data_IF_745369339324
#
_entry.id   IF_745369339324
#
_cell.length_a   1.000
_cell.length_b   1.000
_cell.length_c   1.000
_cell.angle_alpha   90.00
_cell.angle_beta   90.00
_cell.angle_gamma   90.00
#
_symmetry.space_group_name_H-M   'P 1'
#
loop_
_entity.id
_entity.type
_entity.pdbx_description
1 polymer ?
#
# COMPACT_ATOMS: atom_id res chain seq x y z
N UNK A 1 -26.74 -15.88 43.85
CA UNK A 1 -26.36 -16.82 43.09
C UNK A 1 -26.76 -16.45 41.30
N UNK A 2 -26.63 -15.27 41.07
CA UNK A 2 -26.98 -14.55 39.40
C UNK A 2 -25.61 -14.72 38.85
N UNK A 3 -25.23 -15.18 38.35
CA UNK A 3 -24.25 -15.22 37.17
C UNK A 3 -25.04 -14.15 35.93
N UNK A 4 -24.26 -13.43 35.76
CA UNK A 4 -24.27 -12.49 34.94
C UNK A 4 -23.35 -12.87 33.83
N UNK A 5 -23.84 -14.16 32.73
CA UNK A 5 -22.86 -14.19 31.67
C UNK A 5 -23.62 -12.98 30.86
N UNK A 6 -22.53 -11.82 30.98
CA UNK A 6 -22.59 -10.67 29.71
C UNK A 6 -22.08 -11.58 28.11
N UNK A 7 -22.99 -12.37 27.36
CA UNK A 7 -22.37 -12.75 26.44
C UNK A 7 -22.07 -11.55 25.63
N UNK A 8 -20.48 -11.62 25.64
CA UNK A 8 -19.83 -10.90 24.54
C UNK A 8 -20.21 -11.59 22.90
N UNK A 9 -21.01 -10.68 22.04
CA UNK A 9 -21.15 -11.07 20.92
C UNK A 9 -20.09 -11.01 19.71
N UNK A 10 -19.69 -12.18 19.17
CA UNK A 10 -18.67 -11.94 18.16
C UNK A 10 -19.24 -11.69 16.76
N UNK A 11 -18.78 -10.14 16.28
CA UNK A 11 -19.10 -9.82 15.23
C UNK A 11 -18.11 -9.85 14.15
N UNK A 12 -18.65 -10.08 13.11
CA UNK A 12 -17.65 -10.54 11.83
C UNK A 12 -17.84 -9.32 10.82
N UNK A 13 -16.78 -8.55 10.47
CA UNK A 13 -16.95 -7.32 9.43
C UNK A 13 -15.80 -7.73 8.54
N UNK A 14 -16.06 -6.65 7.20
CA UNK A 14 -14.79 -6.69 6.11
C UNK A 14 -14.06 -5.14 6.54
N UNK A 15 -12.77 -5.64 6.32
CA UNK A 15 -11.80 -3.85 6.57
C UNK A 15 -10.37 -4.17 6.31
N UNK A 16 -10.03 -3.30 5.87
CA UNK A 16 -8.69 -3.48 5.25
C UNK A 16 -7.35 -3.11 5.98
N UNK A 17 -6.22 -3.47 5.79
CA UNK A 17 -5.44 -3.32 6.49
C UNK A 17 -4.53 -2.27 5.73
N UNK A 18 -4.67 -0.82 7.01
CA UNK A 18 -3.75 -0.12 6.62
C UNK A 18 -2.46 0.14 7.34
N UNK A 19 -1.84 -0.83 7.85
CA UNK A 19 -0.36 -0.42 8.69
C UNK A 19 -0.19 -2.31 8.98
N UNK A 20 1.41 -2.97 8.54
CA UNK A 20 2.03 -3.83 9.35
C UNK A 20 2.90 -3.46 9.93
N UNK A 21 2.95 -3.89 11.63
CA UNK A 21 4.07 -3.67 12.33
C UNK A 21 4.54 -5.06 13.03
N UNK A 22 5.39 -6.15 12.96
CA UNK A 22 5.61 -7.06 13.04
C UNK A 22 4.14 -8.01 12.88
N UNK A 23 4.04 -8.71 14.00
CA UNK A 23 2.89 -9.32 14.30
C UNK A 23 1.34 -8.53 14.35
N UNK A 24 1.21 -7.22 14.65
CA UNK A 24 0.20 -6.00 14.72
C UNK A 24 -0.23 -5.36 13.29
N UNK A 25 -1.42 -5.31 13.38
CA UNK A 25 -1.79 -4.71 12.12
C UNK A 25 -2.86 -3.58 12.56
N UNK A 26 -3.13 -2.50 12.16
CA UNK A 26 -3.66 -1.48 11.87
C UNK A 26 -4.70 -1.90 10.83
N UNK A 27 -6.43 -1.75 11.23
CA UNK A 27 -7.12 -2.22 10.04
C UNK A 27 -8.67 -0.93 10.24
N UNK A 28 -8.52 -0.32 8.60
CA UNK A 28 -9.87 0.67 8.92
C UNK A 28 -11.13 -0.43 7.90
N UNK A 29 -12.24 0.14 9.09
CA UNK A 29 -13.16 -0.88 8.70
C UNK A 29 -14.06 0.11 7.37
N UNK A 30 -14.48 -0.10 6.30
CA UNK A 30 -15.16 -0.45 5.60
C UNK A 30 -16.43 0.38 5.83
N UNK A 31 -16.54 1.75 6.47
CA UNK A 31 -17.77 2.63 6.61
C UNK A 31 -17.97 3.53 5.76
N UNK A 32 -19.15 3.90 5.14
CA UNK A 32 -19.44 4.60 4.36
C UNK A 32 -19.09 6.04 5.03
N UNK A 33 -18.63 6.25 6.43
CA UNK A 33 -18.21 7.51 6.51
C UNK A 33 -17.02 8.18 7.09
N UNK A 34 -16.45 8.78 6.01
CA UNK A 34 -15.24 9.69 5.40
C UNK A 34 -13.95 9.69 6.44
N UNK A 35 -14.43 9.09 7.84
CA UNK A 35 -13.88 8.35 9.03
C UNK A 35 -13.60 7.35 9.06
N UNK A 36 -12.88 6.30 8.36
CA UNK A 36 -12.76 5.15 9.22
C UNK A 36 -11.92 4.77 10.66
N UNK A 37 -12.36 4.64 11.33
CA UNK A 37 -12.01 4.43 12.57
C UNK A 37 -11.26 3.20 12.39
N UNK A 38 -9.51 3.76 13.19
CA UNK A 38 -8.61 2.50 12.58
C UNK A 38 -8.40 1.90 14.12
N UNK A 39 -8.73 0.38 14.21
CA UNK A 39 -8.37 -0.57 15.17
C UNK A 39 -7.29 -0.88 14.93
N UNK A 40 -6.42 -1.68 16.04
CA UNK A 40 -5.54 -2.67 15.91
C UNK A 40 -6.31 -4.01 16.00
N UNK A 41 -5.15 -5.02 15.53
CA UNK A 41 -5.14 -6.07 15.01
C UNK A 41 -4.89 -7.28 15.15
N UNK A 42 -4.98 -8.17 15.38
CA UNK A 42 -4.08 -9.53 15.47
C UNK A 42 -4.46 -10.78 14.54
N UNK A 43 -3.31 -11.62 14.13
CA UNK A 43 -3.70 -12.55 13.19
C UNK A 43 -3.93 -14.12 14.10
N UNK A 44 -5.48 -14.09 13.50
CA UNK A 44 -5.71 -15.65 13.83
C UNK A 44 -4.59 -16.77 13.32
N UNK A 45 -4.63 -17.62 14.84
CA UNK A 45 -3.37 -18.84 14.71
C UNK A 45 -3.24 -19.69 13.82
N UNK A 46 -4.71 -19.95 13.17
CA UNK A 46 -4.75 -21.09 11.73
C UNK A 46 -4.06 -19.91 10.48
N UNK A 47 -4.03 -18.66 10.38
CA UNK A 47 -3.83 -18.20 8.95
C UNK A 47 -1.97 -18.03 9.52
N UNK A 48 -1.41 -17.63 10.48
CA UNK A 48 -0.15 -17.75 10.94
C UNK A 48 0.26 -19.00 10.61
N UNK A 49 -0.18 -20.27 10.99
CA UNK A 49 0.08 -21.77 10.95
C UNK A 49 0.20 -22.26 9.61
N UNK A 50 -0.33 -21.85 8.53
CA UNK A 50 -0.43 -21.56 7.04
C UNK A 50 0.63 -20.85 6.59
N UNK A 51 1.24 -19.68 6.83
CA UNK A 51 1.90 -18.63 6.73
C UNK A 51 1.14 -17.81 5.48
N UNK A 52 -0.48 -17.48 5.71
CA UNK A 52 -0.91 -16.72 5.22
C UNK A 52 -0.93 -15.01 5.87
N UNK A 53 -0.02 -14.15 5.39
CA UNK A 53 0.57 -13.14 6.14
C UNK A 53 -0.34 -11.89 5.05
N UNK A 54 -0.97 -11.55 5.73
CA UNK A 54 -1.81 -10.02 5.05
C UNK A 54 -0.86 -8.58 5.08
N UNK A 55 -1.00 -8.22 3.99
CA UNK A 55 0.04 -7.05 4.03
C UNK A 55 -0.43 -5.46 3.82
N UNK A 56 -0.49 -4.39 3.79
CA UNK A 56 -0.91 -2.94 3.72
C UNK A 56 -1.95 -3.40 2.00
N UNK A 57 -3.04 -2.88 2.18
CA UNK A 57 -4.36 -2.98 1.00
C UNK A 57 -4.95 -4.11 1.23
N UNK A 58 -4.95 -5.47 1.75
CA UNK A 58 -5.42 -6.57 2.08
C UNK A 58 -7.31 -6.10 2.59
N UNK A 59 -7.40 -6.34 1.58
CA UNK A 59 -8.93 -6.63 2.49
C UNK A 59 -9.53 -8.37 3.29
N UNK A 60 -9.83 -8.22 4.38
CA UNK A 60 -10.02 -8.90 5.22
C UNK A 60 -11.18 -9.29 6.07
N UNK A 61 -11.07 -10.40 6.54
CA UNK A 61 -12.49 -10.22 7.56
C UNK A 61 -12.06 -10.44 9.11
N UNK A 62 -12.43 -9.49 9.49
CA UNK A 62 -12.41 -9.27 11.02
C UNK A 62 -13.00 -9.87 11.95
N UNK A 63 -12.76 -10.28 13.15
CA UNK A 63 -13.88 -10.68 14.49
C UNK A 63 -13.67 -9.72 15.35
N UNK A 64 -14.49 -8.72 16.52
CA UNK A 64 -14.63 -8.37 16.77
C UNK A 64 -15.28 -8.95 18.31
N UNK A 65 -15.08 -8.87 19.51
CA UNK A 65 -15.71 -8.59 20.63
C UNK A 65 -16.68 -7.06 21.08
N UNK A 66 -17.88 -7.28 20.98
CA UNK A 66 -18.82 -6.49 21.21
C UNK A 66 -19.21 -6.43 22.60
N UNK A 67 -19.10 -5.14 23.19
CA UNK A 67 -19.74 -4.96 24.77
C UNK A 67 -21.22 -4.83 24.58
N UNK A 68 -22.06 -5.23 25.22
CA UNK A 68 -23.54 -4.98 25.29
C UNK A 68 -24.22 -4.07 24.74
N UNK A 69 -23.26 -2.89 24.26
CA UNK A 69 -23.89 -1.60 23.80
C UNK A 69 -22.94 -1.55 21.98
N UNK A 70 -23.03 -2.82 22.04
CA UNK A 70 -22.29 -2.95 20.15
C UNK A 70 -20.99 -2.32 20.12
N UNK A 71 -20.42 -2.02 21.06
CA UNK A 71 -18.98 -1.17 20.41
C UNK A 71 -17.70 -2.27 20.12
N UNK A 72 -17.11 -2.17 19.58
CA UNK A 72 -15.77 -3.00 19.58
C UNK A 72 -14.72 -3.21 20.75
N UNK A 73 -14.23 -4.25 21.72
CA UNK A 73 -13.96 -4.23 22.70
C UNK A 73 -12.47 -4.78 22.80
N UNK A 74 -11.58 -4.37 22.68
CA UNK A 74 -10.16 -5.18 22.18
C UNK A 74 -9.52 -4.87 20.87
N UNK A 75 -8.47 -6.16 20.84
CA UNK A 75 -8.27 -5.84 19.27
C UNK A 75 -8.84 -6.92 18.72
N UNK A 76 -9.20 -6.71 17.32
CA UNK A 76 -9.70 -7.30 16.35
C UNK A 76 -8.87 -8.51 16.09
N UNK A 77 -9.83 -9.89 15.75
CA UNK A 77 -9.29 -10.82 14.96
C UNK A 77 -9.57 -11.19 13.64
N UNK A 78 -7.88 -11.20 12.63
CA UNK A 78 -8.04 -11.14 11.50
C UNK A 78 -8.28 -12.87 11.23
N UNK A 79 -9.45 -13.66 10.68
CA UNK A 79 -10.15 -14.58 10.26
C UNK A 79 -9.73 -15.26 9.24
N UNK A 80 -9.55 -14.07 7.68
CA UNK A 80 -9.77 -14.40 6.46
C UNK A 80 -8.56 -13.52 5.91
N UNK A 81 -8.22 -13.53 4.39
CA UNK A 81 -7.71 -12.48 3.59
C UNK A 81 -8.69 -12.76 2.50
N UNK A 82 -9.18 -11.50 2.07
CA UNK A 82 -10.07 -11.64 1.04
C UNK A 82 -9.17 -12.09 -0.58
N UNK A 83 -9.99 -12.40 -1.78
CA UNK A 83 -9.29 -12.67 -2.63
C UNK A 83 -8.69 -10.85 -3.41
N UNK A 84 -7.27 -10.69 -3.85
CA UNK A 84 -6.40 -10.00 -3.91
C UNK A 84 -6.85 -9.46 -5.92
N UNK A 85 -6.75 -8.26 -5.92
CA UNK A 85 -6.77 -7.69 -7.33
C UNK A 85 -5.25 -7.63 -7.90
N UNK A 86 -4.22 -7.57 -7.06
CA UNK A 86 -3.42 -7.53 -7.45
C UNK A 86 -1.98 -7.68 -6.15
N UNK A 87 -1.13 -8.36 -6.61
CA UNK A 87 -0.17 -8.13 -5.16
C UNK A 87 1.36 -8.07 -5.68
N UNK A 88 2.02 -6.89 -5.26
CA UNK A 88 3.49 -6.21 -5.07
C UNK A 88 4.46 -7.03 -4.45
N UNK A 89 5.06 -7.64 -5.30
CA UNK A 89 6.53 -8.48 -4.50
C UNK A 89 7.62 -8.18 -4.59
N UNK A 90 8.54 -8.26 -3.79
CA UNK A 90 10.50 -7.70 -4.16
C UNK A 90 11.12 -9.58 -3.60
N UNK A 91 11.64 -9.52 -4.33
CA UNK A 91 12.80 -10.73 -4.37
C UNK A 91 13.59 -10.50 -3.03
N UNK A 92 13.31 -11.37 -2.20
CA UNK A 92 14.33 -11.12 -0.51
C UNK A 92 15.36 -12.51 -0.68
N UNK A 93 16.57 -12.12 -0.44
CA UNK A 93 17.68 -12.69 -0.50
C UNK A 93 17.80 -14.02 0.87
N UNK A 94 17.61 -14.75 -0.04
CA UNK A 94 17.34 -15.90 1.06
C UNK A 94 15.94 -16.95 1.80
N UNK A 95 15.09 -15.72 0.98
CA UNK A 95 13.52 -16.58 1.27
C UNK A 95 12.74 -16.41 0.33
N UNK A 96 13.00 -16.47 -1.09
CA UNK A 96 12.45 -16.03 -1.59
C UNK A 96 11.52 -14.38 -2.11
N UNK A 97 10.20 -14.44 -1.82
CA UNK A 97 9.71 -13.19 -2.38
C UNK A 97 8.80 -12.78 -1.04
N UNK A 98 8.92 -11.39 -1.22
CA UNK A 98 8.54 -10.75 0.17
C UNK A 98 7.20 -10.14 -0.36
N UNK A 99 5.72 -10.36 0.13
CA UNK A 99 5.23 -9.46 -0.47
C UNK A 99 5.24 -7.92 0.44
N UNK A 100 4.81 -7.14 -0.40
CA UNK A 100 4.52 -5.66 -0.18
C UNK A 100 3.53 -5.15 0.13
N UNK A 101 2.60 -4.58 -1.06
CA UNK A 101 0.92 -4.38 -0.99
C UNK A 101 0.26 -5.63 -1.80
N UNK A 102 -0.83 -5.44 -1.39
CA UNK A 102 -1.98 -5.34 -1.99
C UNK A 102 -3.30 -4.63 -2.43
N UNK A 103 -4.03 -5.14 -3.60
CA UNK A 103 -4.93 -4.53 -3.94
C UNK A 103 -4.67 -2.50 -4.67
N UNK A 104 -3.37 -2.41 -5.04
CA UNK A 104 -2.84 -1.26 -5.22
C UNK A 104 -3.35 -1.20 -6.88
N UNK A 105 -4.20 -0.44 -7.42
CA UNK A 105 -4.39 -0.06 -8.93
C UNK A 105 -3.17 0.83 -9.46
N UNK A 106 -2.70 1.65 -9.04
CA UNK A 106 -1.96 2.27 -10.04
C UNK A 106 -0.36 2.38 -8.78
N UNK A 107 0.83 2.98 -9.29
CA UNK A 107 1.90 2.64 -8.58
C UNK A 107 2.56 3.93 -9.43
N UNK A 108 3.46 4.99 -8.62
CA UNK A 108 4.31 6.00 -8.33
C UNK A 108 5.18 5.28 -8.12
N UNK A 109 6.72 5.10 -9.24
CA UNK A 109 7.47 4.80 -8.91
C UNK A 109 8.63 6.23 -8.90
N UNK A 110 8.57 6.56 -7.69
CA UNK A 110 9.37 8.24 -7.29
C UNK A 110 10.84 8.08 -7.25
N UNK A 111 11.24 8.82 -7.78
CA UNK A 111 12.23 8.81 -8.29
C UNK A 111 12.96 9.97 -7.99
N UNK A 112 14.14 10.90 -8.06
CA UNK A 112 14.81 12.11 -7.98
C UNK A 112 16.13 13.00 -9.08
N UNK A 113 15.89 13.47 -9.30
CA UNK A 113 16.48 14.01 -10.56
C UNK A 113 17.85 14.66 -9.49
N UNK A 114 18.90 13.76 -9.13
CA UNK A 114 20.00 13.79 -7.92
C UNK A 114 21.10 13.11 -8.23
N UNK A 115 22.07 12.45 -7.54
CA UNK A 115 23.19 11.37 -7.69
C UNK A 115 22.51 10.15 -7.35
N UNK A 116 21.08 10.17 -6.68
CA UNK A 116 20.76 8.56 -6.55
C UNK A 116 19.72 8.10 -7.41
N UNK A 117 20.04 9.12 -8.58
CA UNK A 117 19.25 8.46 -9.85
C UNK A 117 20.01 6.92 -10.52
N UNK A 118 18.80 6.43 -10.83
CA UNK A 118 19.18 4.58 -10.78
C UNK A 118 17.93 3.86 -11.81
N UNK A 119 18.06 4.01 -13.10
CA UNK A 119 17.32 3.40 -13.84
C UNK A 119 17.34 2.04 -13.64
N UNK A 120 18.21 1.56 -13.34
CA UNK A 120 17.65 0.10 -13.21
C UNK A 120 16.99 -0.10 -12.02
N UNK A 121 17.09 0.82 -11.16
CA UNK A 121 16.29 0.90 -9.88
C UNK A 121 14.58 0.80 -10.42
N UNK A 122 14.33 1.95 -11.17
CA UNK A 122 13.04 2.04 -11.85
C UNK A 122 12.37 0.94 -12.76
N UNK A 123 13.45 0.18 -12.84
CA UNK A 123 13.02 -0.80 -14.46
C UNK A 123 12.68 -2.23 -13.15
N UNK A 124 13.41 -2.08 -12.53
CA UNK A 124 13.10 -3.41 -10.99
C UNK A 124 11.62 -3.01 -10.61
N UNK A 125 11.43 -2.07 -9.92
CA UNK A 125 10.36 -1.47 -9.50
C UNK A 125 9.09 -1.48 -10.59
N UNK A 126 9.22 -1.04 -11.94
CA UNK A 126 8.45 -1.62 -12.89
C UNK A 126 7.62 -2.77 -13.31
N UNK A 127 8.68 -3.73 -13.01
CA UNK A 127 8.48 -5.58 -13.41
C UNK A 127 7.54 -5.40 -12.44
N UNK A 128 8.31 -5.16 -11.29
CA UNK A 128 7.68 -6.01 -9.99
C UNK A 128 6.28 -5.67 -9.79
N UNK A 129 5.57 -3.89 -10.28
CA UNK A 129 4.35 -3.83 -10.26
C UNK A 129 3.83 -4.14 -11.33
N UNK A 130 4.20 -4.57 -12.61
CA UNK A 130 3.57 -4.82 -13.76
C UNK A 130 3.49 -6.13 -12.84
N UNK A 131 4.00 -7.52 -12.62
CA UNK A 131 3.39 -8.60 -12.67
C UNK A 131 2.62 -8.45 -11.41
N UNK A 132 2.35 -7.73 -10.65
CA UNK A 132 1.94 -7.80 -9.41
C UNK A 132 0.37 -7.04 -9.86
N UNK A 133 0.36 -7.11 -11.28
CA UNK A 133 -1.05 -6.74 -11.72
C UNK A 133 -1.33 -5.46 -11.60
N UNK A 134 -0.51 -4.28 -11.34
CA UNK A 134 -0.48 -3.05 -10.64
C UNK A 134 -0.20 -1.80 -12.58
N UNK A 135 -0.31 -0.98 -12.34
CA UNK A 135 0.04 -0.03 -13.58
C UNK A 135 0.87 1.17 -12.70
N UNK A 136 2.35 0.91 -13.16
CA UNK A 136 3.60 1.76 -12.86
C UNK A 136 3.56 3.19 -13.71
N UNK A 137 3.87 4.27 -13.04
CA UNK A 137 3.86 5.60 -13.77
C UNK A 137 5.19 6.22 -12.70
N UNK A 138 6.06 6.75 -13.78
CA UNK A 138 7.17 7.23 -13.25
C UNK A 138 7.05 8.55 -12.58
N UNK A 139 7.53 8.85 -11.36
CA UNK A 139 7.32 10.12 -11.25
C UNK A 139 8.91 10.63 -10.55
N UNK A 140 9.28 11.64 -11.91
CA UNK A 140 10.98 12.09 -11.64
C UNK A 140 10.97 13.64 -10.92
N UNK A 141 11.36 13.66 -9.22
CA UNK A 141 10.70 14.76 -8.44
C UNK A 141 11.53 15.30 -8.30
N UNK A 142 12.03 16.54 -7.48
CA UNK A 142 12.85 17.23 -7.63
C UNK A 142 13.67 18.21 -8.63
N UNK A 143 12.82 18.56 -10.01
CA UNK A 143 13.01 19.04 -11.08
C UNK A 143 12.94 20.47 -10.78
N UNK A 144 13.51 21.09 -9.50
CA UNK A 144 13.79 22.14 -9.30
C UNK A 144 15.33 22.23 -9.25
N UNK A 145 15.96 20.88 -9.37
CA UNK A 145 17.15 21.21 -8.60
C UNK A 145 18.12 20.98 -9.61
N UNK A 146 17.65 20.68 -11.08
CA UNK A 146 18.13 20.17 -12.36
C UNK A 146 17.94 21.53 -13.65
N UNK A 147 18.88 22.14 -14.20
CA UNK A 147 18.44 22.86 -15.12
C UNK A 147 18.42 22.14 -16.77
N UNK A 148 18.21 21.10 -16.87
CA UNK A 148 18.23 19.87 -17.97
C UNK A 148 17.50 18.65 -17.37
N UNK A 149 16.44 18.46 -17.53
CA UNK A 149 15.84 16.46 -17.29
C UNK A 149 16.16 15.84 -18.74
N UNK A 150 16.48 16.39 -19.54
CA UNK A 150 16.59 15.39 -20.79
C UNK A 150 17.23 14.48 -20.89
N UNK A 151 18.73 14.36 -19.88
CA UNK A 151 19.24 13.05 -19.82
C UNK A 151 18.53 11.86 -19.20
N UNK A 152 17.87 12.55 -18.23
CA UNK A 152 16.97 11.11 -16.64
C UNK A 152 15.81 11.67 -17.78
N UNK A 153 15.15 11.94 -18.60
CA UNK A 153 13.75 11.12 -19.34
C UNK A 153 14.38 10.11 -20.17
N UNK A 154 15.11 10.68 -21.15
CA UNK A 154 15.67 10.02 -22.18
C UNK A 154 16.16 8.54 -21.55
N UNK A 155 16.94 7.74 -20.68
CA UNK A 155 17.99 6.84 -20.22
C UNK A 155 16.17 6.14 -19.14
N UNK A 156 15.33 6.79 -19.02
CA UNK A 156 13.95 6.14 -18.65
C UNK A 156 13.39 5.87 -19.80
N UNK A 157 13.20 6.33 -20.66
CA UNK A 157 11.94 6.09 -21.76
C UNK A 157 13.00 5.21 -22.41
N UNK A 158 14.23 4.54 -22.53
CA UNK A 158 15.40 3.84 -22.78
C UNK A 158 14.80 2.10 -22.23
N UNK A 159 14.54 2.18 -21.20
CA UNK A 159 13.99 1.11 -20.53
C UNK A 159 12.63 0.81 -20.15
N UNK A 160 12.10 2.02 -19.93
CA UNK A 160 10.38 2.14 -19.51
C UNK A 160 9.43 2.12 -20.82
N UNK A 161 9.71 2.15 -22.11
CA UNK A 161 9.37 3.22 -23.36
C UNK A 161 7.60 3.26 -23.43
N UNK A 162 6.91 2.00 -22.30
CA UNK A 162 5.36 2.38 -22.34
C UNK A 162 5.05 2.89 -20.93
N UNK A 163 5.85 3.42 -20.14
CA UNK A 163 5.19 3.62 -18.84
C UNK A 163 5.05 5.17 -19.07
N UNK A 164 4.25 5.53 -18.35
CA UNK A 164 3.89 7.29 -18.38
C UNK A 164 4.78 7.64 -17.32
N UNK A 165 5.01 8.90 -17.34
CA UNK A 165 6.71 9.92 -17.09
C UNK A 165 5.86 11.21 -16.93
N UNK A 166 6.42 11.55 -15.46
CA UNK A 166 5.78 12.79 -14.91
C UNK A 166 7.35 13.55 -14.47
N UNK A 167 7.62 14.99 -14.48
CA UNK A 167 8.55 15.22 -14.14
C UNK A 167 7.97 16.54 -12.96
N UNK A 168 8.06 16.79 -11.82
CA UNK A 168 7.68 17.13 -10.41
C UNK A 168 8.60 18.10 -9.51
N UNK A 169 8.57 19.22 -9.02
CA UNK A 169 8.63 19.65 -7.75
C UNK A 169 7.61 19.98 -6.70
N UNK A 170 8.07 19.42 -5.62
CA UNK A 170 6.96 19.68 -4.54
C UNK A 170 7.30 20.75 -4.17
N UNK A 171 8.67 21.29 -3.85
CA UNK A 171 8.95 22.75 -3.77
C UNK A 171 8.32 23.72 -4.72
N UNK A 172 7.80 23.85 -5.93
CA UNK A 172 7.55 24.78 -6.77
C UNK A 172 6.19 24.76 -7.02
N UNK A 173 5.95 23.54 -7.12
CA UNK A 173 4.49 22.89 -7.51
C UNK A 173 4.68 22.77 -8.88
N UNK A 174 5.58 22.36 -9.73
CA UNK A 174 5.51 22.15 -11.15
C UNK A 174 5.38 21.28 -11.10
N UNK A 175 4.16 20.43 -12.33
CA UNK A 175 3.76 19.53 -12.85
C UNK A 175 3.07 18.53 -11.25
N UNK A 176 2.88 19.11 -10.38
CA UNK A 176 2.17 18.64 -9.84
C UNK A 176 0.98 18.51 -9.73
N UNK A 177 0.33 19.36 -10.69
CA UNK A 177 -1.21 19.00 -10.95
C UNK A 177 -1.44 18.36 -12.04
N UNK A 178 -0.19 17.80 -12.91
CA UNK A 178 -0.83 16.41 -13.80
C UNK A 178 -0.76 15.04 -13.21
N UNK A 179 -0.51 15.40 -11.73
CA UNK A 179 -0.96 13.93 -10.90
C UNK A 179 -1.93 13.46 -10.68
N UNK A 180 -2.59 14.87 -10.59
CA UNK A 180 -4.18 15.28 -10.09
C UNK A 180 -5.02 14.17 -10.64
N UNK A 181 -4.75 13.68 -12.27
CA UNK A 181 -5.50 12.91 -13.50
C UNK A 181 -5.72 11.26 -12.60
N UNK A 182 -4.79 11.41 -11.86
CA UNK A 182 -4.78 9.84 -11.42
C UNK A 182 -5.39 9.56 -9.89
N UNK A 183 -5.81 10.72 -9.39
CA UNK A 183 -6.62 10.67 -7.51
C UNK A 183 -7.84 10.65 -8.33
N UNK A 184 -8.26 9.54 -8.57
CA UNK A 184 -9.78 9.01 -8.83
C UNK A 184 -10.46 8.30 -7.67
N UNK A 185 -11.51 8.22 -7.26
CA UNK A 185 -12.31 7.94 -6.28
C UNK A 185 -12.43 6.73 -6.42
N UNK A 186 -12.20 5.70 -5.45
CA UNK A 186 -12.41 4.33 -5.25
C UNK A 186 -10.67 3.70 -6.11
N UNK A 187 -9.52 4.32 -6.30
CA UNK A 187 -8.29 4.27 -6.78
C UNK A 187 -7.58 4.29 -5.63
N UNK A 188 -6.75 3.12 -5.53
CA UNK A 188 -6.03 2.52 -4.65
C UNK A 188 -4.14 2.85 -5.62
N UNK A 189 -3.38 3.81 -4.89
CA UNK A 189 -1.97 4.67 -5.31
C UNK A 189 -1.08 3.97 -4.76
N UNK A 190 -0.08 3.33 -4.85
CA UNK A 190 1.04 3.44 -4.26
C UNK A 190 2.45 4.52 -4.72
N UNK A 191 2.88 5.00 -3.07
CA UNK A 191 4.35 5.40 -3.56
C UNK A 191 5.60 4.54 -3.34
N UNK A 192 6.27 4.26 -4.40
CA UNK A 192 7.22 3.07 -4.03
C UNK A 192 8.47 3.94 -4.70
N UNK A 193 9.86 3.79 -3.72
CA UNK A 193 10.96 4.79 -4.37
C UNK A 193 11.99 4.78 -2.68
N UNK A 194 13.41 5.36 -3.31
CA UNK A 194 14.22 5.14 -1.71
C UNK A 194 13.67 6.26 -0.82
N UNK A 195 14.37 6.15 0.36
CA UNK A 195 13.97 7.10 1.25
C UNK A 195 14.78 8.72 0.68
N UNK A 196 14.29 9.73 0.96
CA UNK A 196 14.61 11.22 0.81
C UNK A 196 14.33 11.27 -1.09
N UNK A 197 13.61 11.00 -1.81
CA UNK A 197 12.97 10.98 -3.12
C UNK A 197 11.82 12.18 -3.15
N UNK A 198 11.32 12.46 -1.84
CA UNK A 198 10.43 13.18 -2.34
C UNK A 198 8.92 12.81 -1.75
N UNK A 199 8.88 11.38 -1.56
CA UNK A 199 7.30 10.58 -1.55
C UNK A 199 6.25 11.15 -0.65
#
# INVERSE_FOLDING_TARGET
MNTNDSFNQTKTVTARIVSVHKNRFQIALDSAERKAAEHDAVLAGRLLYRGEIPVVGDYIEAEFETSPVGKPVGDARIVSILPRKSLITRPEYRVGTQNMAANVDLCFLVVSANADFSVNRIARYASAVLQGGSKPVVVLTKADLCSDLSEYMHRITEICCNIQMHCVSSKTGVGIDELRQYLVPGTTIGLFGSSGVGK
#
